data_IF_743095933267
#
_entry.id   IF_743095933267
#
_cell.length_a   1.000
_cell.length_b   1.000
_cell.length_c   1.000
_cell.angle_alpha   90.00
_cell.angle_beta   90.00
_cell.angle_gamma   90.00
#
_symmetry.space_group_name_H-M   'P 1'
#
loop_
_entity.id
_entity.type
_entity.pdbx_description
1 polymer ?
#
# COMPACT_ATOMS: atom_id res chain seq x y z
N UNK A 1 -14.28 -8.31 1.77
CA UNK A 1 -14.13 -8.87 2.99
C UNK A 1 -13.15 -7.62 3.26
N UNK A 2 -12.58 -7.27 4.49
CA UNK A 2 -11.78 -6.63 4.75
C UNK A 2 -10.63 -6.91 5.41
N UNK A 3 -9.60 -6.17 5.19
CA UNK A 3 -7.93 -6.33 5.34
C UNK A 3 -7.91 -7.60 7.36
N UNK A 4 -8.75 -6.73 7.87
CA UNK A 4 -8.19 -7.15 9.53
C UNK A 4 -8.89 -8.45 9.43
N UNK A 5 -9.99 -9.03 8.44
CA UNK A 5 -10.93 -10.25 8.45
C UNK A 5 -9.92 -11.32 7.71
N UNK A 6 -9.01 -11.45 6.94
CA UNK A 6 -8.15 -11.96 5.96
C UNK A 6 -7.29 -11.87 7.18
N UNK A 7 -6.22 -10.98 7.94
CA UNK A 7 -5.10 -11.52 9.00
C UNK A 7 -5.68 -12.40 10.20
N UNK A 8 -6.79 -12.27 10.74
CA UNK A 8 -7.63 -12.71 11.64
C UNK A 8 -6.33 -13.96 12.27
N UNK A 9 -6.59 -15.21 11.19
CA UNK A 9 -6.10 -16.39 11.04
C UNK A 9 -4.64 -16.67 11.17
N UNK A 10 -3.28 -15.54 11.02
CA UNK A 10 -2.75 -15.25 11.04
C UNK A 10 -1.56 -14.90 12.06
N UNK A 11 -2.15 -13.41 12.63
CA UNK A 11 -1.96 -12.38 13.45
C UNK A 11 -2.92 -12.84 14.56
N UNK A 12 -2.08 -12.39 15.68
CA UNK A 12 -2.45 -13.02 17.17
C UNK A 12 -3.96 -11.21 17.15
N UNK A 13 -4.22 -11.47 18.41
CA UNK A 13 -5.24 -10.08 18.39
C UNK A 13 -4.70 -9.02 18.59
N UNK A 14 -3.74 -8.88 18.99
CA UNK A 14 -2.95 -7.69 19.53
C UNK A 14 -2.73 -7.37 18.09
N UNK A 15 -1.24 -7.93 17.12
CA UNK A 15 -1.11 -7.92 16.20
C UNK A 15 -2.60 -7.16 15.08
N UNK A 16 -3.54 -7.96 15.37
CA UNK A 16 -5.02 -7.32 14.20
C UNK A 16 -5.37 -5.94 14.66
N UNK A 17 -5.01 -5.61 15.94
CA UNK A 17 -5.60 -4.19 16.04
C UNK A 17 -4.21 -3.10 15.95
N UNK A 18 -3.56 -3.70 15.44
CA UNK A 18 -2.52 -2.37 15.17
C UNK A 18 -2.41 -2.26 13.66
N UNK A 19 -3.40 -3.71 13.09
CA UNK A 19 -3.41 -3.24 11.59
C UNK A 19 -4.51 -2.11 11.16
N UNK A 20 -3.95 -1.03 10.34
CA UNK A 20 -4.54 0.20 9.65
C UNK A 20 -5.44 -0.87 8.65
N UNK A 21 -6.60 0.12 9.31
CA UNK A 21 -7.80 -0.41 7.84
C UNK A 21 -7.84 -0.13 6.59
N UNK A 22 -7.17 1.06 6.58
CA UNK A 22 -7.56 1.93 5.02
C UNK A 22 -5.90 2.04 4.52
N UNK A 23 -6.32 2.03 3.09
CA UNK A 23 -4.92 1.75 1.92
C UNK A 23 -5.26 2.64 0.88
N UNK A 24 -4.43 3.51 0.06
CA UNK A 24 -4.66 4.06 -1.28
C UNK A 24 -4.71 3.07 -2.18
N UNK A 25 -5.33 2.95 -3.42
CA UNK A 25 -5.06 2.24 -4.48
C UNK A 25 -5.23 3.58 -5.29
N UNK A 26 -3.29 3.35 -6.23
CA UNK A 26 -2.76 4.29 -7.43
C UNK A 26 -3.22 2.87 -8.85
N UNK A 27 -4.00 2.86 -9.35
CA UNK A 27 -3.69 2.13 -10.57
C UNK A 27 -3.35 0.63 -9.95
N UNK A 28 -2.50 0.23 -10.00
CA UNK A 28 -2.22 -1.82 -9.68
C UNK A 28 -1.30 -1.48 -8.55
N UNK A 29 -1.13 -0.35 -7.62
CA UNK A 29 -0.54 -0.16 -6.52
C UNK A 29 -1.33 -0.10 -5.39
N UNK A 30 -1.30 -0.47 -4.50
CA UNK A 30 -1.82 -0.32 -3.01
C UNK A 30 -0.62 0.50 -1.96
N UNK A 31 -0.56 1.47 -1.47
CA UNK A 31 -0.32 1.96 -0.63
C UNK A 31 -0.69 2.22 0.66
N UNK A 32 -0.13 1.40 2.07
CA UNK A 32 -0.45 1.27 3.42
C UNK A 32 0.10 1.84 4.64
N UNK A 33 -0.24 2.56 5.60
CA UNK A 33 0.47 2.71 6.96
C UNK A 33 0.62 1.08 7.12
N UNK A 34 2.10 1.06 7.67
CA UNK A 34 2.22 -0.14 8.48
C UNK A 34 3.10 0.65 10.11
N UNK A 35 2.42 0.04 10.89
CA UNK A 35 3.24 0.46 12.41
C UNK A 35 4.20 0.14 12.64
N UNK A 36 4.90 0.26 13.21
CA UNK A 36 6.59 -0.18 14.03
C UNK A 36 6.18 -2.05 14.27
N UNK A 37 5.47 -2.08 15.08
CA UNK A 37 4.54 -2.86 15.80
C UNK A 37 4.53 -4.50 14.37
N UNK A 38 4.34 -4.21 13.52
CA UNK A 38 3.59 -4.83 12.28
C UNK A 38 5.06 -4.80 11.23
N UNK A 39 6.42 -4.67 11.57
CA UNK A 39 7.31 -3.70 10.30
C UNK A 39 7.50 -5.96 10.05
N UNK A 40 7.59 -6.72 11.14
CA UNK A 40 7.92 -7.99 10.53
C UNK A 40 7.09 -8.76 9.69
N UNK A 41 6.00 -8.31 9.46
CA UNK A 41 4.81 -8.72 8.96
C UNK A 41 4.38 -7.99 7.64
N UNK A 42 5.14 -7.07 7.21
CA UNK A 42 4.79 -6.65 6.32
C UNK A 42 4.30 -7.23 4.78
N UNK A 43 5.19 -8.39 4.66
CA UNK A 43 4.68 -9.27 3.18
C UNK A 43 3.21 -10.12 3.62
N UNK A 44 2.90 -10.59 4.63
CA UNK A 44 1.19 -10.66 5.07
C UNK A 44 0.59 -9.72 4.89
N UNK A 45 0.57 -8.92 5.52
CA UNK A 45 -0.37 -7.36 5.32
C UNK A 45 -0.54 -7.34 3.51
N UNK A 46 0.80 -7.25 2.58
CA UNK A 46 0.92 -6.99 1.42
C UNK A 46 0.18 -8.25 0.59
N UNK A 47 0.75 -9.67 0.90
CA UNK A 47 -0.42 -10.96 0.41
C UNK A 47 -1.66 -10.76 0.57
N UNK A 48 -2.35 -10.27 1.67
CA UNK A 48 -3.61 -10.19 2.03
C UNK A 48 -4.35 -9.08 1.08
N UNK A 49 -3.60 -7.92 1.08
CA UNK A 49 -4.18 -6.36 0.39
C UNK A 49 -4.55 -7.46 -1.24
N UNK A 50 -3.37 -7.78 -1.64
CA UNK A 50 -3.62 -8.24 -3.09
C UNK A 50 -4.55 -9.49 -3.67
N UNK A 51 -4.83 -10.15 -2.27
CA UNK A 51 -5.81 -11.62 -2.26
C UNK A 51 -7.36 -10.45 -2.08
N UNK A 52 -7.60 -9.70 -1.00
CA UNK A 52 -8.57 -8.64 -1.63
C UNK A 52 -8.99 -8.19 -2.75
N UNK A 53 -7.79 -7.27 -3.08
CA UNK A 53 -7.83 -6.70 -4.71
C UNK A 53 -7.34 -7.46 -6.05
N UNK A 54 -7.99 -7.81 -6.26
CA UNK A 54 -7.33 -8.63 -7.57
C UNK A 54 -6.47 -7.82 -8.71
N UNK A 55 -6.96 -6.66 -8.79
CA UNK A 55 -6.03 -6.16 -9.30
C UNK A 55 -4.83 -4.93 -8.60
N UNK A 56 -4.58 -5.27 -7.76
CA UNK A 56 -3.29 -4.77 -7.33
C UNK A 56 -2.26 -5.57 -7.42
N UNK A 57 -1.02 -5.32 -7.70
CA UNK A 57 -0.12 -5.82 -7.93
C UNK A 57 1.15 -5.91 -7.33
N UNK A 58 1.13 -4.19 -7.06
CA UNK A 58 2.57 -4.40 -5.88
C UNK A 58 1.53 -3.53 -5.14
N UNK A 59 1.82 -3.50 -3.36
CA UNK A 59 1.46 -3.13 -2.15
C UNK A 59 3.46 -2.27 -1.86
N UNK A 60 2.80 -1.25 -1.71
CA UNK A 60 4.02 -0.39 -0.84
C UNK A 60 3.43 0.15 0.59
N UNK A 61 4.50 0.17 1.93
CA UNK A 61 4.46 0.85 2.66
C UNK A 61 5.06 2.74 2.34
N UNK A 62 4.19 3.11 3.41
CA UNK A 62 4.77 4.36 3.33
C UNK A 62 6.09 4.71 4.15
N UNK A 63 6.66 5.32 3.89
CA UNK A 63 8.22 5.03 4.39
C UNK A 63 8.69 7.00 4.94
N UNK A 64 7.87 7.73 5.14
CA UNK A 64 7.91 9.62 5.46
C UNK A 64 7.07 9.84 5.22
N UNK A 65 6.96 11.67 5.58
CA UNK A 65 6.06 12.47 5.63
C UNK A 65 6.63 13.08 4.42
N UNK A 66 5.54 13.68 3.34
CA UNK A 66 5.91 14.35 2.59
C UNK A 66 7.09 15.89 2.40
N UNK A 67 7.75 15.42 1.43
CA UNK A 67 9.48 16.20 1.73
C UNK A 67 9.62 16.87 0.44
N UNK A 68 10.53 18.39 0.62
CA UNK A 68 10.79 18.65 -0.27
C UNK A 68 9.63 19.93 -1.16
N UNK A 69 10.05 20.25 -2.13
CA UNK A 69 9.45 21.62 -2.90
C UNK A 69 7.83 21.18 -3.42
N UNK A 70 8.74 19.37 -4.40
CA UNK A 70 7.63 18.79 -5.23
C UNK A 70 6.59 18.01 -3.78
N UNK A 71 6.91 18.07 -2.85
CA UNK A 71 6.00 17.09 -1.71
C UNK A 71 5.61 15.75 -1.67
N UNK A 72 6.95 14.97 -2.48
CA UNK A 72 6.81 13.11 -2.68
C UNK A 72 6.80 13.17 -1.44
N UNK A 73 5.91 11.76 -1.36
CA UNK A 73 6.15 10.88 -0.33
C UNK A 73 6.99 9.52 -0.60
N UNK A 74 8.01 9.45 0.07
CA UNK A 74 8.99 8.40 -0.28
C UNK A 74 8.05 6.99 0.35
N UNK A 75 7.67 5.70 -0.62
CA UNK A 75 7.45 5.11 -0.81
C UNK A 75 8.04 3.43 -0.67
N UNK A 76 7.83 2.12 0.21
CA UNK A 76 8.72 0.90 -0.24
C UNK A 76 8.08 0.07 -0.19
N UNK A 77 8.51 -1.06 -1.50
CA UNK A 77 7.33 -1.66 -1.74
C UNK A 77 7.83 -3.22 -0.79
N UNK A 78 6.13 -3.56 0.07
CA UNK A 78 6.70 -4.63 0.36
C UNK A 78 6.12 -5.81 0.36
N UNK A 79 5.44 -5.92 -1.15
CA UNK A 79 4.81 -7.18 -1.38
C UNK A 79 4.52 -7.05 -2.57
N UNK A 80 4.13 -8.48 -4.10
CA UNK A 80 4.11 -7.88 -5.00
C UNK A 80 5.79 -7.71 -6.33
N UNK A 81 4.71 -7.49 -7.34
CA UNK A 81 5.79 -6.89 -8.30
C UNK A 81 6.92 -5.50 -7.82
N UNK A 82 7.93 -5.83 -8.17
CA UNK A 82 9.11 -4.79 -7.66
C UNK A 82 9.13 -3.50 -8.35
N UNK A 83 8.12 -2.90 -8.62
CA UNK A 83 7.78 -1.47 -8.95
C UNK A 83 6.73 -0.51 -8.69
N UNK A 84 7.42 1.30 -8.67
CA UNK A 84 6.63 1.59 -8.56
C UNK A 84 5.71 2.32 -9.38
N UNK A 85 5.44 1.95 -10.41
CA UNK A 85 5.26 2.83 -11.84
C UNK A 85 3.46 2.58 -12.12
N UNK A 86 2.82 2.75 -12.27
CA UNK A 86 1.13 2.38 -12.88
C UNK A 86 0.97 3.41 -13.92
N UNK A 87 -0.13 2.88 -13.98
CA UNK A 87 -1.54 3.39 -15.06
C UNK A 87 -2.76 3.99 -13.67
N UNK A 88 -3.05 4.80 -14.25
CA UNK A 88 -3.96 5.60 -13.20
C UNK A 88 -4.82 5.97 -14.06
N UNK A 89 -6.64 5.84 -13.92
CA UNK A 89 -7.49 6.52 -14.56
C UNK A 89 -8.76 6.93 -13.54
N UNK A 90 -8.86 8.39 -13.81
CA UNK A 90 -9.17 9.40 -13.10
C UNK A 90 -10.33 10.25 -13.96
N UNK A 91 -11.33 10.38 -13.53
CA UNK A 91 -12.33 10.97 -14.67
C UNK A 91 -12.17 10.69 -16.17
N UNK A 92 -11.63 9.60 -16.37
CA UNK A 92 -11.58 9.32 -18.15
C UNK A 92 -10.46 9.60 -18.50
N UNK A 93 -9.37 10.54 -17.80
CA UNK A 93 -7.88 10.81 -18.30
C UNK A 93 -6.82 9.81 -17.52
N UNK A 94 -5.84 9.24 -18.32
CA UNK A 94 -5.24 7.76 -18.37
C UNK A 94 -3.77 8.64 -17.81
N UNK A 95 -3.37 8.58 -16.56
CA UNK A 95 -1.90 8.95 -16.12
C UNK A 95 -1.10 7.92 -16.01
N UNK A 96 0.24 8.21 -16.73
CA UNK A 96 1.20 7.38 -16.49
C UNK A 96 2.35 8.32 -15.59
N UNK A 97 2.49 7.30 -14.06
CA UNK A 97 3.10 7.98 -12.83
C UNK A 97 3.75 7.03 -12.14
N UNK A 98 5.27 7.46 -11.00
CA UNK A 98 5.80 6.76 -10.28
C UNK A 98 5.44 7.34 -9.14
N UNK A 99 4.87 6.13 -7.90
CA UNK A 99 4.16 6.49 -6.99
C UNK A 99 5.26 7.34 -5.20
N UNK A 100 6.36 6.98 -6.13
CA UNK A 100 7.58 7.43 -5.15
C UNK A 100 8.71 7.89 -6.07
N UNK A 101 7.93 9.34 -7.06
CA UNK A 101 8.20 10.33 -7.44
C UNK A 101 7.67 11.61 -7.41
N UNK A 102 6.44 10.93 -7.76
CA UNK A 102 5.26 12.11 -8.06
C UNK A 102 4.20 12.35 -6.64
N UNK A 103 3.97 13.68 -6.34
CA UNK A 103 2.75 14.23 -5.45
C UNK A 103 1.19 13.44 -5.99
N UNK A 104 0.54 12.37 -5.39
CA UNK A 104 -0.60 12.22 -5.79
C UNK A 104 -1.98 12.24 -4.93
N UNK A 105 -2.96 12.68 -5.14
CA UNK A 105 -4.01 12.43 -3.97
C UNK A 105 -5.22 11.48 -4.85
#
# INVERSE_FOLDING_TARGET
MNLRDVLKDKFSEEEVKHVVGSFDIIGTIAIIDVPEELKERESEIADAIMSINKNVRTVCRRAGEHSGEFRVRPVVVIGGERTTETYYVESGARMHLDVNKVYFT
#
